data_IF_238223672320
#
_entry.id   IF_238223672320
#
_cell.length_a   1.000
_cell.length_b   1.000
_cell.length_c   1.000
_cell.angle_alpha   90.00
_cell.angle_beta   90.00
_cell.angle_gamma   90.00
#
_symmetry.space_group_name_H-M   'P 1'
#
loop_
_entity.id
_entity.type
_entity.pdbx_description
1 polymer ?
#
# COMPACT_ATOMS: atom_id res chain seq x y z
N UNK A 1 4.41 -14.95 4.58
CA UNK A 1 5.66 -13.82 4.29
C UNK A 1 5.05 -12.54 4.54
N UNK A 2 5.41 -11.94 5.55
CA UNK A 2 4.57 -10.80 6.65
C UNK A 2 3.47 -10.10 6.04
N UNK A 3 2.70 -10.07 6.90
CA UNK A 3 1.34 -8.84 7.20
C UNK A 3 2.06 -7.27 7.23
N UNK A 4 3.37 -7.19 6.38
CA UNK A 4 3.80 -5.25 6.93
C UNK A 4 3.14 -4.51 6.11
N UNK A 5 2.12 -3.66 6.68
CA UNK A 5 1.39 -2.52 5.78
C UNK A 5 2.93 -1.61 5.67
N UNK A 6 3.23 -1.66 4.08
CA UNK A 6 4.52 -0.52 3.57
C UNK A 6 3.44 0.60 2.75
N UNK A 7 3.12 1.40 3.83
CA UNK A 7 2.46 2.90 2.68
C UNK A 7 4.02 2.92 2.34
N UNK A 8 3.93 2.75 1.37
CA UNK A 8 4.59 3.77 -0.11
C UNK A 8 4.02 4.87 -0.85
N UNK A 9 3.74 6.08 0.61
CA UNK A 9 3.07 6.91 -0.22
C UNK A 9 4.29 7.48 -1.08
N UNK A 10 3.86 7.39 -2.29
CA UNK A 10 4.20 8.02 -3.78
C UNK A 10 4.26 9.67 -3.40
N UNK A 11 5.37 9.71 -2.49
CA UNK A 11 5.63 11.77 -2.46
C UNK A 11 5.94 11.98 -3.64
N UNK A 12 5.21 12.33 -4.99
CA UNK A 12 5.39 13.17 -5.82
C UNK A 12 5.92 14.28 -5.50
N UNK A 13 6.73 14.63 -4.63
CA UNK A 13 7.37 15.69 -4.31
C UNK A 13 8.42 16.58 -5.32
N UNK A 14 7.79 17.75 -5.83
CA UNK A 14 8.32 17.97 -7.11
C UNK A 14 9.91 18.92 -7.21
N UNK A 15 10.46 18.77 -5.88
CA UNK A 15 11.79 19.01 -5.55
C UNK A 15 12.60 17.78 -5.66
N UNK A 16 12.25 16.86 -5.88
CA UNK A 16 12.96 15.12 -5.69
C UNK A 16 13.63 14.94 -6.67
N UNK A 17 14.79 14.87 -7.32
CA UNK A 17 15.41 14.70 -8.74
C UNK A 17 15.72 13.05 -8.91
N UNK A 18 16.11 12.58 -7.82
CA UNK A 18 15.75 11.23 -7.84
C UNK A 18 15.44 10.05 -6.87
N UNK A 19 14.59 9.51 -6.49
CA UNK A 19 14.00 8.60 -5.71
C UNK A 19 13.23 8.09 -5.18
N UNK A 20 12.47 7.14 -4.84
CA UNK A 20 11.49 6.94 -3.90
C UNK A 20 11.81 7.01 -2.70
N UNK A 21 11.68 7.42 -1.72
CA UNK A 21 11.60 7.35 -0.31
C UNK A 21 10.72 6.74 0.78
N UNK A 22 11.27 5.50 1.55
CA UNK A 22 10.76 4.77 2.20
C UNK A 22 10.43 5.98 3.85
N UNK A 23 9.24 5.75 3.95
CA UNK A 23 8.45 6.62 5.55
C UNK A 23 8.81 6.28 6.70
N UNK A 24 7.90 4.79 6.22
CA UNK A 24 7.10 4.24 7.75
C UNK A 24 6.76 2.83 7.04
N UNK A 25 7.12 1.91 8.34
CA UNK A 25 6.30 0.25 7.98
C UNK A 25 5.42 0.70 9.55
N UNK A 26 4.41 0.02 9.40
CA UNK A 26 3.44 -0.39 10.79
C UNK A 26 3.54 -2.32 10.17
N UNK A 27 3.46 -2.92 11.24
CA UNK A 27 3.09 -4.11 11.87
C UNK A 27 1.74 -4.23 12.17
N UNK A 28 1.07 -4.88 11.37
CA UNK A 28 -0.30 -4.86 11.58
C UNK A 28 -0.91 -6.32 11.82
N UNK A 29 0.24 -7.59 12.05
CA UNK A 29 0.35 -8.53 11.53
C UNK A 29 -1.24 -9.53 12.47
N UNK A 30 -1.68 -8.36 14.05
CA UNK A 30 -2.38 -9.28 15.00
C UNK A 30 -4.29 -8.60 15.35
N UNK A 31 -4.49 -7.22 14.20
CA UNK A 31 -5.42 -7.37 14.32
C UNK A 31 -6.00 -6.51 12.51
N UNK A 32 -6.00 -7.68 11.66
CA UNK A 32 -6.45 -7.08 10.39
C UNK A 32 -8.63 -6.98 9.99
N UNK A 33 -8.65 -5.50 10.25
CA UNK A 33 -10.25 -5.81 9.88
C UNK A 33 -10.90 -4.63 8.74
N UNK A 34 -10.90 -4.28 8.28
CA UNK A 34 -11.86 -3.47 7.62
C UNK A 34 -11.89 -1.88 8.00
N UNK A 35 -12.12 -2.03 9.26
CA UNK A 35 -12.23 -0.90 9.92
C UNK A 35 -11.02 -0.52 10.92
N UNK A 36 -10.21 -1.49 11.42
CA UNK A 36 -8.71 -1.53 11.89
C UNK A 36 -7.67 -0.57 10.38
N UNK A 37 -7.68 -1.56 9.85
CA UNK A 37 -6.68 -0.85 8.45
C UNK A 37 -7.35 -0.06 7.83
N UNK A 38 -8.54 0.79 7.68
CA UNK A 38 -8.59 1.86 7.09
C UNK A 38 -8.49 3.32 8.61
N UNK A 39 -8.30 2.67 9.70
CA UNK A 39 -7.79 3.71 10.88
C UNK A 39 -6.16 3.81 10.46
N UNK A 40 -5.58 2.90 10.11
CA UNK A 40 -4.03 2.57 10.23
C UNK A 40 -3.82 3.77 8.70
N UNK A 41 -4.65 3.21 7.27
CA UNK A 41 -4.24 4.02 6.15
C UNK A 41 -4.49 5.34 6.57
N UNK A 42 -5.32 5.75 7.53
CA UNK A 42 -6.59 6.67 7.80
C UNK A 42 -5.09 7.86 8.61
N UNK A 43 -4.69 7.12 9.92
CA UNK A 43 -3.41 7.76 10.59
C UNK A 43 -2.39 8.28 9.94
N UNK A 44 -1.57 7.31 8.65
CA UNK A 44 -0.53 7.49 8.36
C UNK A 44 -0.92 8.41 7.07
N UNK A 45 -1.57 8.73 6.94
CA UNK A 45 -2.03 10.02 5.70
C UNK A 45 -2.14 11.20 6.45
N UNK A 46 -2.53 11.15 8.10
CA UNK A 46 -2.40 12.38 9.13
C UNK A 46 -1.17 12.50 9.27
N UNK A 47 -0.31 11.33 9.75
CA UNK A 47 1.08 11.24 10.29
C UNK A 47 2.02 12.10 9.39
N UNK A 48 2.00 12.30 7.98
CA UNK A 48 2.45 12.35 6.66
C UNK A 48 1.80 14.20 6.30
N UNK A 49 0.81 14.23 6.51
CA UNK A 49 0.00 15.13 5.60
C UNK A 49 -0.87 15.19 4.18
N UNK A 50 -1.88 15.23 4.56
CA UNK A 50 -3.03 14.98 3.32
C UNK A 50 -2.31 15.75 2.33
N UNK A 51 -1.54 16.44 2.19
CA UNK A 51 -1.84 17.36 1.13
C UNK A 51 -0.10 17.12 0.10
N UNK A 52 0.53 15.66 1.15
CA UNK A 52 1.71 15.48 0.58
C UNK A 52 1.69 14.08 0.17
N UNK A 53 0.32 13.35 0.38
CA UNK A 53 -0.63 12.22 -0.26
C UNK A 53 -1.43 12.26 -1.38
N UNK A 54 -0.72 11.72 -2.67
CA UNK A 54 -0.94 11.76 -3.77
C UNK A 54 -1.76 9.79 -4.35
N UNK A 55 -0.81 8.95 -3.73
CA UNK A 55 -1.35 7.48 -3.70
C UNK A 55 -0.50 6.52 -2.49
N UNK A 56 -1.77 5.79 -2.03
CA UNK A 56 -1.39 4.93 -0.91
C UNK A 56 -1.69 3.59 -2.23
N UNK A 57 -0.66 2.34 -1.80
CA UNK A 57 -0.69 1.28 -1.84
C UNK A 57 -0.83 0.76 -1.05
N UNK A 58 -1.20 -0.36 -1.04
CA UNK A 58 -1.37 -1.34 0.14
C UNK A 58 -1.53 -2.98 -0.60
N UNK A 59 -1.44 -4.51 -0.06
CA UNK A 59 -1.64 -5.85 -0.42
C UNK A 59 -3.29 -5.67 -1.28
N UNK A 60 -3.54 -6.59 -1.79
CA UNK A 60 -4.49 -6.95 -2.90
C UNK A 60 -5.54 -7.72 -1.99
N UNK A 61 -5.63 -7.45 -0.92
CA UNK A 61 -6.17 -7.99 0.35
C UNK A 61 -7.59 -7.40 0.41
N UNK A 62 -8.89 -8.49 0.54
CA UNK A 62 -10.00 -7.99 0.40
C UNK A 62 -10.63 -7.10 1.80
N UNK A 63 -9.85 -6.66 2.59
CA UNK A 63 -10.33 -6.06 3.87
C UNK A 63 -9.20 -4.58 3.46
N UNK A 64 -8.34 -4.54 3.15
CA UNK A 64 -7.58 -3.63 1.96
C UNK A 64 -8.54 -2.97 1.20
N UNK A 65 -8.38 -4.06 0.31
CA UNK A 65 -9.60 -2.96 -0.90
C UNK A 65 -10.69 -1.96 -0.34
N UNK A 66 -11.45 -2.48 0.76
CA UNK A 66 -12.49 -2.00 1.55
C UNK A 66 -12.05 -0.76 2.17
N UNK A 67 -10.73 -0.52 3.23
CA UNK A 67 -10.31 0.41 3.49
C UNK A 67 -9.93 1.22 2.80
N UNK A 68 -9.17 1.29 1.55
CA UNK A 68 -8.68 1.70 0.49
C UNK A 68 -9.78 2.49 0.04
N UNK A 69 -10.93 1.75 -0.18
CA UNK A 69 -12.07 2.88 -1.19
C UNK A 69 -12.85 3.56 0.27
N UNK A 70 -12.63 2.99 1.26
CA UNK A 70 -12.94 4.72 2.44
C UNK A 70 -11.91 5.11 2.21
N UNK A 71 -10.87 5.06 2.19
CA UNK A 71 -9.96 6.36 2.26
C UNK A 71 -10.16 7.38 1.30
N UNK A 72 -10.22 7.06 0.12
CA UNK A 72 -10.40 7.93 -1.39
C UNK A 72 -12.11 8.56 -1.75
N UNK A 73 -13.08 7.23 -0.19
CA UNK A 73 -14.11 8.51 -0.42
C UNK A 73 -14.07 9.96 0.55
N UNK A 74 -13.48 9.35 2.01
CA UNK A 74 -13.04 10.65 2.74
C UNK A 74 -11.99 11.77 2.18
N UNK A 75 -11.50 11.20 1.28
CA UNK A 75 -10.12 12.20 0.79
C UNK A 75 -10.12 12.30 -0.52
N UNK A 76 -11.13 13.07 -1.87
CA UNK A 76 -11.21 12.58 -3.04
C UNK A 76 -9.83 12.71 -3.44
N UNK A 77 -8.87 13.39 -3.61
CA UNK A 77 -7.24 13.98 -3.93
C UNK A 77 -6.81 12.97 -4.05
N UNK A 78 -6.62 11.67 -2.88
CA UNK A 78 -5.95 10.57 -2.80
C UNK A 78 -6.32 9.38 -3.95
N UNK A 79 -5.52 8.79 -4.02
CA UNK A 79 -5.75 7.57 -4.92
C UNK A 79 -4.98 5.99 -4.28
N UNK A 80 -5.91 5.44 -3.78
CA UNK A 80 -5.33 3.76 -3.99
C UNK A 80 -5.76 2.70 -4.74
N UNK A 81 -4.48 1.95 -4.50
CA UNK A 81 -4.57 1.30 -5.83
C UNK A 81 -3.69 -0.45 -4.73
N UNK A 82 -4.27 -1.52 -5.29
CA UNK A 82 -3.86 -2.67 -4.74
C UNK A 82 -2.22 -2.91 -5.28
N UNK A 83 -1.49 -3.44 -4.46
CA UNK A 83 -0.07 -3.90 -4.55
C UNK A 83 -0.26 -5.13 -6.02
N UNK A 84 0.94 -5.45 -6.83
CA UNK A 84 0.84 -6.23 -7.67
C UNK A 84 2.13 -7.59 -7.22
N UNK A 85 2.72 -7.03 -6.21
CA UNK A 85 3.54 -8.02 -5.84
C UNK A 85 3.66 -9.35 -6.32
N UNK A 86 2.35 -9.45 -5.04
CA UNK A 86 1.78 -11.11 -5.32
C UNK A 86 1.47 -11.35 -6.54
N UNK A 87 1.06 -10.87 -7.83
CA UNK A 87 0.90 -11.18 -8.92
C UNK A 87 2.61 -11.58 -9.82
N UNK A 88 3.46 -10.52 -9.10
CA UNK A 88 4.60 -11.03 -9.67
C UNK A 88 5.42 -11.96 -9.37
N UNK A 89 4.99 -12.44 -7.81
CA UNK A 89 5.49 -13.68 -7.45
C UNK A 89 4.90 -14.90 -8.19
N UNK A 90 3.89 -15.02 -8.16
CA UNK A 90 3.25 -16.20 -9.17
C UNK A 90 3.71 -15.81 -10.32
N UNK A 91 3.93 -15.04 -10.77
CA UNK A 91 4.32 -15.04 -12.41
C UNK A 91 5.99 -15.61 -12.49
N UNK A 92 6.56 -15.62 -11.85
CA UNK A 92 7.95 -15.82 -11.36
C UNK A 92 7.90 -16.96 -11.06
N UNK A 93 7.30 -17.56 -10.10
CA UNK A 93 7.14 -19.18 -9.75
C UNK A 93 6.87 -19.97 -10.96
N UNK A 94 6.17 -19.58 -11.84
CA UNK A 94 5.19 -20.41 -13.36
C UNK A 94 6.92 -19.95 -14.00
N UNK A 95 7.44 -19.42 -14.21
CA UNK A 95 8.67 -19.31 -15.07
C UNK A 95 9.49 -20.39 -14.40
N UNK A 96 10.01 -20.43 -12.95
CA UNK A 96 10.91 -21.11 -11.72
C UNK A 96 10.04 -22.80 -12.86
N UNK A 97 9.33 -22.81 -12.42
CA UNK A 97 8.59 -24.17 -12.58
C UNK A 97 8.69 -24.80 -14.56
N UNK A 98 8.66 -23.70 -15.48
CA UNK A 98 9.06 -23.98 -16.34
C UNK A 98 10.82 -23.98 -16.84
N UNK A 99 11.26 -23.78 -16.22
CA UNK A 99 12.92 -23.59 -16.06
C UNK A 99 13.74 -24.76 -16.16
N UNK A 100 12.92 -25.65 -14.72
CA UNK A 100 13.57 -26.82 -14.10
C UNK A 100 13.43 -27.94 -15.25
N UNK A 101 14.44 -28.15 -15.62
CA UNK A 101 14.49 -29.26 -16.29
C UNK A 101 15.36 -30.76 -15.63
#
# INVERSE_FOLDING_TARGET
MSDNFYLHPILDLPMLHTGTIFLKSIDASDVSSINTDYKLLDKVVEDVGEEYVVQVVTDNELALKAAGKKLMEKRKHIYWTPCVAHCIDLFLEDIGKKIQC
#
